data_IF_525861454926
#
_entry.id   IF_525861454926
#
_cell.length_a   1.000
_cell.length_b   1.000
_cell.length_c   1.000
_cell.angle_alpha   90.00
_cell.angle_beta   90.00
_cell.angle_gamma   90.00
#
_symmetry.space_group_name_H-M   'P 1'
#
loop_
_entity.id
_entity.type
_entity.pdbx_description
1 polymer ?
#
# COMPACT_ATOMS: atom_id res chain seq x y z
N UNK A 1 6.05 16.73 1.99
CA UNK A 1 5.21 15.17 2.29
C UNK A 1 3.93 14.92 2.20
N UNK A 2 3.35 13.55 1.54
CA UNK A 2 1.99 13.10 1.93
C UNK A 2 1.98 12.96 3.09
N UNK A 3 0.65 12.78 3.07
CA UNK A 3 -0.33 12.42 4.70
C UNK A 3 0.14 10.80 4.76
N UNK A 4 0.29 10.26 3.31
CA UNK A 4 -0.04 8.93 3.53
C UNK A 4 1.40 8.27 3.04
N UNK A 5 2.17 7.15 3.14
CA UNK A 5 3.10 6.08 2.41
C UNK A 5 2.73 5.10 2.58
N UNK A 6 3.73 4.47 1.74
CA UNK A 6 3.48 2.92 1.48
C UNK A 6 4.58 2.07 1.44
N UNK A 7 4.72 0.78 1.98
CA UNK A 7 6.13 0.10 1.85
C UNK A 7 5.89 -1.31 1.43
N UNK A 8 6.38 -1.88 0.59
CA UNK A 8 5.85 -3.51 0.03
C UNK A 8 6.51 -4.14 0.32
N UNK A 9 7.63 -5.29 1.33
CA UNK A 9 8.40 -6.26 1.65
C UNK A 9 7.88 -7.42 1.10
N UNK A 10 8.90 -8.41 0.27
CA UNK A 10 8.72 -9.27 -0.38
C UNK A 10 9.10 -10.32 0.81
N UNK A 11 8.20 -11.05 1.41
CA UNK A 11 8.55 -12.10 2.65
C UNK A 11 9.17 -13.07 1.92
N UNK A 12 8.99 -13.56 0.74
CA UNK A 12 9.65 -14.73 0.59
C UNK A 12 10.70 -14.79 0.47
N UNK A 13 11.28 -13.53 -0.64
CA UNK A 13 12.68 -13.32 -1.22
C UNK A 13 13.60 -12.53 0.30
N UNK A 14 12.80 -11.74 1.29
CA UNK A 14 13.53 -11.01 1.97
C UNK A 14 13.87 -9.62 1.42
N UNK A 15 13.37 -8.96 0.42
CA UNK A 15 13.58 -7.97 -0.64
C UNK A 15 12.57 -7.26 -0.69
N UNK A 16 12.79 -5.83 -1.18
CA UNK A 16 11.71 -5.02 -1.36
C UNK A 16 10.89 -5.57 -2.88
N UNK A 17 9.44 -5.39 -2.71
CA UNK A 17 9.01 -5.53 -3.94
C UNK A 17 9.06 -4.08 -4.69
N UNK A 18 9.87 -3.88 -5.25
CA UNK A 18 9.74 -3.19 -6.57
C UNK A 18 8.50 -3.65 -7.28
N UNK A 19 7.52 -2.07 -8.40
CA UNK A 19 6.89 -1.68 -9.26
C UNK A 19 5.61 -1.74 -8.85
N UNK A 20 5.06 -2.82 -7.80
CA UNK A 20 3.66 -2.97 -6.87
C UNK A 20 2.99 -1.50 -7.38
N UNK A 21 1.64 -1.72 -8.16
CA UNK A 21 1.07 -0.27 -8.19
C UNK A 21 0.14 -0.42 -7.06
N UNK A 22 0.25 1.05 -6.41
CA UNK A 22 -0.39 0.89 -5.11
C UNK A 22 -1.86 2.08 -5.20
N UNK A 23 -3.13 2.48 -4.70
CA UNK A 23 -4.20 3.33 -5.10
C UNK A 23 -4.32 3.51 -3.82
N UNK A 24 -5.00 5.04 -3.68
CA UNK A 24 -5.49 5.54 -2.79
C UNK A 24 -6.75 6.15 -2.84
N UNK A 25 -8.16 5.98 -2.08
CA UNK A 25 -9.32 6.19 -2.16
C UNK A 25 -9.58 6.85 -0.95
N UNK A 26 -10.80 7.45 -1.32
CA UNK A 26 -11.74 7.73 0.11
C UNK A 26 -12.87 6.52 0.18
N UNK A 27 -13.56 6.22 1.52
CA UNK A 27 -14.68 5.28 1.39
C UNK A 27 -15.38 5.08 0.90
N UNK A 28 -15.96 6.30 -0.27
CA UNK A 28 -17.05 6.33 -1.02
C UNK A 28 -16.66 5.94 -2.63
N UNK A 29 -15.52 5.97 -2.56
CA UNK A 29 -14.73 4.92 -3.62
C UNK A 29 -13.96 6.34 -4.89
N UNK A 30 -13.90 7.62 -4.24
CA UNK A 30 -13.20 9.07 -4.82
C UNK A 30 -11.95 7.96 -4.71
N UNK A 31 -11.13 8.29 -6.27
CA UNK A 31 -9.81 8.13 -5.90
C UNK A 31 -8.77 9.66 -5.97
N UNK A 32 -8.25 9.34 -5.16
CA UNK A 32 -6.92 10.51 -4.35
C UNK A 32 -5.96 9.86 -5.22
N UNK A 33 -5.24 9.23 -5.08
CA UNK A 33 -3.77 8.95 -5.43
C UNK A 33 -3.77 7.59 -6.01
N UNK A 34 -2.58 7.34 -7.10
CA UNK A 34 -1.96 6.43 -7.32
C UNK A 34 -0.32 6.54 -7.81
N UNK A 35 0.37 5.02 -7.71
CA UNK A 35 2.01 4.98 -7.25
C UNK A 35 2.38 3.84 -7.57
N UNK A 36 3.54 3.42 -8.16
CA UNK A 36 4.38 2.39 -7.89
C UNK A 36 5.43 2.31 -6.80
N UNK A 37 5.77 1.42 -6.18
CA UNK A 37 6.40 1.08 -5.32
C UNK A 37 8.07 1.61 -6.19
N UNK A 38 8.69 2.14 -5.21
CA UNK A 38 10.02 2.17 -5.63
C UNK A 38 10.95 0.90 -6.00
N UNK A 39 12.65 1.25 -5.84
CA UNK A 39 13.35 0.09 -5.79
C UNK A 39 13.71 -0.29 -4.39
N UNK A 40 13.57 0.62 -3.48
CA UNK A 40 13.11 0.14 -2.14
C UNK A 40 11.90 -0.25 -1.81
N UNK A 41 11.15 -0.73 -2.75
CA UNK A 41 9.79 -1.04 -2.39
C UNK A 41 8.47 0.06 -1.59
N UNK A 42 9.22 1.18 -1.50
CA UNK A 42 8.60 1.96 -1.28
C UNK A 42 7.54 3.23 -1.74
N UNK A 43 6.42 3.51 -1.57
CA UNK A 43 5.96 4.63 -2.28
C UNK A 43 5.83 5.83 -0.72
N UNK A 44 6.68 6.80 -1.35
CA UNK A 44 7.05 7.46 0.06
C UNK A 44 6.24 9.30 -0.32
N UNK A 45 5.85 9.13 -1.58
CA UNK A 45 4.54 9.80 -1.16
C UNK A 45 3.21 9.15 -2.16
N UNK A 46 2.18 9.09 -1.38
CA UNK A 46 1.02 9.13 -1.71
C UNK A 46 0.01 9.61 -1.72
N UNK A 47 -0.50 10.80 -2.63
CA UNK A 47 -1.70 11.57 -2.14
C UNK A 47 -1.25 13.02 -1.67
N UNK A 48 -2.06 13.76 -0.97
CA UNK A 48 -2.36 15.31 -0.53
C UNK A 48 -1.07 15.21 0.64
N UNK A 49 -0.06 16.29 1.10
CA UNK A 49 -0.16 16.47 2.07
C UNK A 49 -1.01 16.83 3.47
N UNK A 50 -2.16 16.57 3.22
CA UNK A 50 -3.18 16.29 4.16
C UNK A 50 -4.44 15.78 3.75
N UNK A 51 -4.87 14.84 4.60
CA UNK A 51 -6.01 14.21 4.74
C UNK A 51 -7.45 14.69 5.33
N UNK A 52 -8.50 14.66 4.99
CA UNK A 52 -9.43 15.05 6.02
C UNK A 52 -9.88 13.52 7.11
N UNK A 53 -10.16 14.13 8.45
CA UNK A 53 -10.56 12.82 9.43
C UNK A 53 -11.79 11.90 8.55
N UNK A 54 -11.44 10.63 8.32
CA UNK A 54 -12.49 9.69 7.96
C UNK A 54 -11.62 8.65 7.16
N UNK A 55 -12.83 7.59 6.74
CA UNK A 55 -12.54 6.21 6.22
C UNK A 55 -11.76 6.20 4.73
N UNK A 56 -10.72 5.49 4.46
CA UNK A 56 -9.95 5.64 3.86
C UNK A 56 -9.10 3.83 3.33
N UNK A 57 -9.11 4.38 1.85
CA UNK A 57 -8.59 2.27 1.48
C UNK A 57 -7.45 2.71 0.80
N UNK A 58 -6.48 1.67 0.69
CA UNK A 58 -4.59 1.73 0.20
C UNK A 58 -5.08 0.23 -0.84
N UNK A 59 -4.78 0.48 -2.03
CA UNK A 59 -4.79 -0.81 -2.33
C UNK A 59 -3.46 -1.50 -3.07
N UNK A 60 -3.53 -2.50 -2.42
CA UNK A 60 -1.89 -3.04 -3.87
C UNK A 60 -1.89 -3.84 -4.58
N UNK A 61 -1.36 -4.41 -5.80
CA UNK A 61 -1.49 -5.19 -6.56
C UNK A 61 -1.18 -6.30 -7.09
N UNK A 62 -0.93 -7.05 -5.70
CA UNK A 62 -0.29 -8.14 -5.43
C UNK A 62 -0.39 -9.06 -6.50
N UNK A 63 -1.44 -9.62 -7.13
CA UNK A 63 -1.73 -10.77 -7.94
C UNK A 63 -0.86 -10.33 -9.54
N UNK A 64 -0.78 -8.94 -9.94
CA UNK A 64 0.17 -8.44 -10.50
C UNK A 64 1.66 -8.70 -10.32
N UNK A 65 1.84 -8.27 -9.39
CA UNK A 65 3.42 -8.61 -8.72
C UNK A 65 4.05 -10.12 -8.81
N UNK A 66 3.14 -10.69 -8.29
CA UNK A 66 3.39 -11.97 -8.45
C UNK A 66 3.46 -13.08 -9.44
N UNK A 67 2.22 -12.51 -10.64
CA UNK A 67 2.41 -12.97 -12.14
C UNK A 67 3.06 -12.68 -12.55
N UNK A 68 4.32 -11.45 -12.69
CA UNK A 68 5.37 -10.69 -13.28
C UNK A 68 6.56 -11.78 -12.64
N UNK A 69 6.25 -12.26 -11.81
CA UNK A 69 7.34 -13.81 -11.37
C UNK A 69 7.31 -14.97 -11.26
N UNK A 70 6.17 -15.59 -12.35
CA UNK A 70 5.61 -16.66 -12.46
C UNK A 70 5.14 -17.26 -11.23
N UNK A 71 4.97 -16.48 -10.65
CA UNK A 71 4.23 -17.43 -9.03
C UNK A 71 3.05 -17.20 -8.84
N UNK A 72 2.13 -18.29 -8.38
CA UNK A 72 1.21 -18.41 -7.77
C UNK A 72 1.11 -17.54 -6.71
N UNK A 73 -0.09 -16.89 -6.54
CA UNK A 73 -0.62 -16.12 -5.48
C UNK A 73 -2.43 -16.00 -5.04
N UNK A 74 -2.65 -16.27 -4.13
CA UNK A 74 -4.35 -16.43 -3.35
C UNK A 74 -4.75 -14.96 -3.54
N UNK A 75 -4.23 -14.04 -3.66
CA UNK A 75 -4.48 -12.31 -3.47
C UNK A 75 -4.26 -11.67 -5.01
N UNK A 76 -5.80 -11.99 -5.64
CA UNK A 76 -5.68 -10.62 -6.86
C UNK A 76 -5.02 -9.36 -6.94
N UNK A 77 -5.71 -9.19 -5.10
CA UNK A 77 -4.62 -7.51 -4.68
C UNK A 77 -4.98 -8.02 -3.01
N UNK A 78 -4.44 -6.94 -2.58
CA UNK A 78 -4.57 -6.36 -1.27
C UNK A 78 -5.12 -5.66 -1.20
N UNK A 79 -6.27 -5.15 -0.03
CA UNK A 79 -6.90 -3.76 0.16
C UNK A 79 -6.76 -3.31 1.70
N UNK A 80 -6.38 -2.69 2.31
CA UNK A 80 -6.49 -2.29 3.34
C UNK A 80 -7.41 -0.82 3.84
N UNK A 81 -8.36 -1.03 4.68
CA UNK A 81 -8.88 0.09 4.87
C UNK A 81 -8.82 0.58 6.27
N UNK A 82 -8.63 1.82 6.39
CA UNK A 82 -8.17 2.56 7.59
C UNK A 82 -8.97 3.84 7.58
N UNK A 83 -8.73 4.07 9.16
CA UNK A 83 -9.47 5.71 9.20
C UNK A 83 -8.14 6.34 9.78
N UNK A 84 -8.46 7.85 8.95
CA UNK A 84 -7.61 9.14 8.83
C UNK A 84 -7.92 10.27 10.29
N UNK A 85 -7.21 10.42 11.27
CA UNK A 85 -7.46 11.27 12.04
C UNK A 85 -6.24 13.02 11.54
N UNK A 86 -7.36 13.90 11.87
CA UNK A 86 -6.59 15.04 10.61
C UNK A 86 -5.38 15.49 12.22
N UNK A 87 -5.76 15.30 12.93
CA UNK A 87 -4.60 15.32 14.53
C UNK A 87 -2.92 15.22 14.15
N UNK A 88 -3.47 13.77 13.47
CA UNK A 88 -2.13 13.15 13.50
C UNK A 88 -1.36 13.95 12.21
N UNK A 89 0.06 13.58 12.21
CA UNK A 89 1.58 13.74 11.34
C UNK A 89 1.14 13.11 9.98
N UNK A 90 1.11 11.83 9.76
CA UNK A 90 1.40 10.62 8.89
C UNK A 90 0.89 9.38 9.08
N UNK A 91 0.37 8.78 7.97
CA UNK A 91 0.00 7.49 7.67
C UNK A 91 1.11 6.70 7.17
N UNK A 92 1.90 5.42 7.73
CA UNK A 92 2.73 4.53 6.92
C UNK A 92 2.15 3.27 7.45
N UNK A 93 1.82 2.78 5.85
CA UNK A 93 1.15 1.65 5.54
C UNK A 93 1.62 0.56 5.29
N UNK A 94 2.37 -0.36 5.57
CA UNK A 94 3.24 -1.67 4.93
C UNK A 94 2.77 -2.74 4.64
N UNK A 95 3.08 -3.39 3.58
CA UNK A 95 2.74 -4.78 3.40
C UNK A 95 3.82 -5.60 3.59
N UNK A 96 3.75 -6.51 4.30
CA UNK A 96 4.72 -7.84 4.71
C UNK A 96 3.81 -9.06 3.47
N UNK A 97 4.51 -9.37 2.03
CA UNK A 97 3.25 -10.27 1.47
C UNK A 97 4.42 -11.08 1.23
N UNK A 98 3.11 -11.83 1.14
CA UNK A 98 3.88 -13.79 0.60
C UNK A 98 2.78 -14.24 -0.22
N UNK A 99 3.32 -14.98 -1.27
CA UNK A 99 1.87 -15.66 -2.02
C UNK A 99 0.59 -16.50 -1.60
N UNK A 100 0.44 -16.08 -0.30
CA UNK A 100 -0.53 -17.41 0.26
C UNK A 100 -1.30 -16.62 2.11
N UNK A 101 0.01 -15.61 2.41
CA UNK A 101 -0.22 -14.71 3.81
C UNK A 101 0.58 -13.64 3.30
N UNK A 102 -0.16 -12.42 4.21
CA UNK A 102 0.33 -11.14 4.45
C UNK A 102 -0.04 -10.83 5.72
N UNK A 103 0.39 -9.50 6.15
CA UNK A 103 0.64 -8.91 7.23
C UNK A 103 0.48 -7.05 6.90
N UNK A 104 -0.43 -6.61 7.58
CA UNK A 104 -0.13 -4.91 7.91
C UNK A 104 -0.66 -4.43 8.85
N UNK A 105 0.06 -3.30 8.93
CA UNK A 105 -0.36 -2.66 10.02
C UNK A 105 0.00 -0.93 10.06
N UNK A 106 -0.19 0.29 11.50
CA UNK A 106 0.50 1.12 11.27
C UNK A 106 1.21 1.53 11.40
N UNK A 107 2.42 2.08 10.59
CA UNK A 107 3.87 2.07 10.58
C UNK A 107 4.18 3.59 11.85
N UNK A 108 5.22 4.01 12.02
CA UNK A 108 5.09 5.39 12.53
C UNK A 108 5.99 6.17 11.34
#
# INVERSE_FOLDING_TARGET
>A
MSYVTAHVLDSVTGTPAQGVAVSLEAADGTSIAAARTDDDGRVPELGPETLESGDYRITFATGQYFAGRNQPTFYPFVTVNFTVQAEERHYHVPLLLSPFAFSTYRGS
#
